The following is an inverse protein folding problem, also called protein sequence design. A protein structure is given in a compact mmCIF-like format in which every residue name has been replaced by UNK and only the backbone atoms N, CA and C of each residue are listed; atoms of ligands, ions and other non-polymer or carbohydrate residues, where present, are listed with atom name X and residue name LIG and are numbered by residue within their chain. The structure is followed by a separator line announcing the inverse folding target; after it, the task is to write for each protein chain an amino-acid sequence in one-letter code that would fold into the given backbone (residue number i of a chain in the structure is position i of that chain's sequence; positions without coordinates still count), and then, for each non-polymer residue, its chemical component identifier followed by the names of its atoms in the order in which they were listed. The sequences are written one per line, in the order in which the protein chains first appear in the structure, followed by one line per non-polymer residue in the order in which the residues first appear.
data_IF_257891614753
#
_entry.id   IF_257891614753
#
_cell.length_a   1.000
_cell.length_b   1.000
_cell.length_c   1.000
_cell.angle_alpha   90.00
_cell.angle_beta   90.00
_cell.angle_gamma   90.00
#
_symmetry.space_group_name_H-M   'P 1'
#
loop_
_entity.id
_entity.type
_entity.pdbx_description
1 polymer ?
#
# COMPACT_ATOMS: atom_id res chain seq x y z
N UNK A 1 31.01 -18.84 0.54
CA UNK A 1 30.06 -17.85 1.15
C UNK A 1 29.35 -19.01 1.50
N UNK A 2 28.20 -18.39 2.15
CA UNK A 2 26.66 -19.40 2.75
C UNK A 2 26.04 -19.00 1.65
N UNK A 3 24.92 -19.84 1.24
CA UNK A 3 23.21 -19.63 0.30
C UNK A 3 23.05 -18.79 0.82
N UNK A 4 22.99 -18.11 2.15
CA UNK A 4 22.04 -16.79 2.61
C UNK A 4 22.41 -16.32 2.65
N UNK A 5 23.57 -15.74 2.26
CA UNK A 5 24.16 -14.28 1.89
C UNK A 5 23.89 -14.14 0.42
N UNK A 6 23.78 -14.61 -0.55
CA UNK A 6 23.54 -14.15 -1.61
C UNK A 6 21.83 -14.18 -2.08
N UNK A 7 21.20 -14.78 -0.80
CA UNK A 7 19.75 -14.44 -0.74
C UNK A 7 19.64 -12.71 -0.60
N UNK A 8 20.03 -12.11 0.61
CA UNK A 8 20.29 -11.25 1.66
C UNK A 8 20.87 -10.34 0.67
N UNK A 9 22.03 -10.47 -0.26
CA UNK A 9 22.27 -9.73 -1.63
C UNK A 9 21.42 -9.25 -2.60
N UNK A 10 20.81 -9.97 -3.23
CA UNK A 10 19.79 -9.93 -4.28
C UNK A 10 18.54 -9.64 -4.15
N UNK A 11 17.96 -9.68 -2.40
CA UNK A 11 16.72 -8.82 -2.03
C UNK A 11 17.48 -7.56 -2.05
N UNK A 12 18.36 -7.10 -1.32
CA UNK A 12 19.28 -6.00 -1.45
C UNK A 12 19.03 -5.36 -2.58
N UNK A 13 20.10 -6.05 -3.22
CA UNK A 13 20.01 -5.31 -4.62
C UNK A 13 18.49 -5.03 -5.75
N UNK A 14 17.56 -5.56 -5.38
CA UNK A 14 16.49 -5.55 -6.17
C UNK A 14 15.07 -4.67 -5.25
N UNK A 15 15.44 -4.28 -3.71
CA UNK A 15 15.03 -3.36 -2.95
C UNK A 15 15.55 -2.22 -3.47
N UNK A 16 16.71 -1.91 -3.48
CA UNK A 16 17.83 -0.77 -4.12
C UNK A 16 17.40 -0.15 -5.40
N UNK A 17 16.97 -1.39 -6.21
CA UNK A 17 16.39 -0.92 -7.82
C UNK A 17 15.63 -0.25 -7.65
N UNK A 18 14.19 -0.89 -7.19
CA UNK A 18 12.93 -0.18 -6.94
C UNK A 18 12.95 0.73 -6.46
N UNK A 19 13.70 1.03 -5.71
CA UNK A 19 13.60 2.79 -4.68
C UNK A 19 14.77 3.53 -5.32
N UNK A 20 15.09 3.15 -6.14
CA UNK A 20 15.90 4.22 -7.23
C UNK A 20 14.77 4.20 -8.50
N UNK A 21 14.03 3.35 -8.94
CA UNK A 21 13.12 3.92 -9.86
C UNK A 21 12.05 4.68 -9.44
N UNK A 22 12.09 4.39 -8.27
CA UNK A 22 10.92 5.36 -7.30
C UNK A 22 11.67 6.94 -7.15
N UNK A 23 12.35 7.08 -6.55
CA UNK A 23 13.13 8.32 -6.36
C UNK A 23 13.43 9.20 -7.99
N UNK A 24 13.58 8.47 -9.14
CA UNK A 24 13.68 8.84 -10.83
C UNK A 24 12.41 9.46 -10.91
N UNK A 25 11.57 8.30 -11.32
CA UNK A 25 10.22 8.60 -11.31
C UNK A 25 9.35 9.30 -11.21
N UNK A 26 9.13 9.46 -9.86
CA UNK A 26 8.33 10.05 -9.02
C UNK A 26 9.04 10.97 -8.43
N UNK A 27 8.75 12.83 -8.69
CA UNK A 27 8.57 13.91 -7.76
C UNK A 27 8.46 13.77 -6.53
N UNK A 28 9.47 13.52 -5.75
CA UNK A 28 9.86 13.53 -3.75
C UNK A 28 9.02 14.88 -3.42
N UNK A 29 9.00 15.58 -4.16
CA UNK A 29 8.40 17.59 -3.61
C UNK A 29 7.18 17.12 -3.73
N UNK A 30 6.19 16.61 -4.58
CA UNK A 30 4.66 16.55 -4.99
C UNK A 30 4.39 15.32 -4.04
N UNK A 31 4.61 14.75 -3.46
CA UNK A 31 4.91 13.05 -2.97
C UNK A 31 4.67 13.69 -1.27
N UNK A 32 5.45 14.89 -1.17
CA UNK A 32 5.73 15.32 0.16
C UNK A 32 4.22 16.03 -0.01
N UNK A 33 4.21 16.68 -0.40
CA UNK A 33 3.29 17.93 -0.36
C UNK A 33 2.29 17.14 -0.33
N UNK A 34 1.15 16.30 -0.90
CA UNK A 34 0.50 15.63 -1.31
C UNK A 34 -0.13 14.54 -0.23
N UNK A 35 0.71 14.13 0.42
CA UNK A 35 1.06 12.99 1.27
C UNK A 35 1.37 13.07 2.79
N UNK A 36 2.35 13.49 2.40
CA UNK A 36 3.30 13.88 3.71
C UNK A 36 3.97 15.07 3.98
N UNK A 37 3.09 16.12 4.08
CA UNK A 37 3.57 17.69 4.31
C UNK A 37 4.70 17.95 5.25
N UNK A 38 4.31 17.13 6.66
CA UNK A 38 5.12 17.40 7.85
C UNK A 38 7.13 16.51 7.61
N UNK A 39 6.95 15.57 6.29
CA UNK A 39 8.26 14.30 6.25
C UNK A 39 8.95 15.00 5.15
N UNK A 40 10.26 14.99 5.37
CA UNK A 40 10.96 15.35 3.75
C UNK A 40 10.77 13.96 3.29
N UNK A 41 10.75 13.94 1.72
CA UNK A 41 10.53 13.07 0.83
C UNK A 41 11.37 11.85 0.88
N UNK A 42 12.42 12.16 1.29
CA UNK A 42 13.75 11.27 0.92
C UNK A 42 13.97 10.54 2.36
N UNK A 43 13.12 10.71 3.32
CA UNK A 43 12.91 9.72 4.54
C UNK A 43 11.66 8.61 4.26
N UNK A 44 10.71 9.59 3.82
CA UNK A 44 9.44 8.55 2.71
C UNK A 44 9.77 7.60 2.12
N UNK A 45 10.82 7.84 1.34
CA UNK A 45 11.12 6.45 0.13
C UNK A 45 12.10 5.91 1.27
N UNK A 46 12.74 6.17 1.91
CA UNK A 46 13.56 5.13 3.05
C UNK A 46 12.65 4.34 3.95
N UNK A 47 11.21 4.72 4.13
CA UNK A 47 10.93 3.84 4.84
C UNK A 47 9.44 2.98 4.40
N UNK A 48 9.92 3.71 3.05
CA UNK A 48 9.31 2.79 1.85
C UNK A 48 10.12 1.68 1.71
N UNK A 49 11.26 1.45 1.25
CA UNK A 49 12.56 1.07 1.14
C UNK A 49 12.34 -0.05 2.28
N UNK A 50 12.37 0.20 3.58
CA UNK A 50 12.44 -0.68 4.66
C UNK A 50 11.17 -1.48 4.98
N UNK A 51 10.20 -1.30 4.36
CA UNK A 51 8.59 -2.00 4.14
C UNK A 51 9.22 -2.99 2.69
N UNK A 52 9.77 -2.72 1.81
CA UNK A 52 9.79 -3.74 0.57
C UNK A 52 10.77 -4.63 1.28
N UNK A 53 11.66 -4.34 1.90
CA UNK A 53 13.03 -5.28 2.46
C UNK A 53 12.04 -6.54 3.81
N UNK A 54 11.42 -5.69 4.56
CA UNK A 54 11.01 -6.29 5.46
C UNK A 54 9.33 -7.34 4.78
N UNK A 55 9.15 -6.86 3.53
CA UNK A 55 8.55 -7.76 2.67
C UNK A 55 8.47 -8.82 2.33
N UNK A 56 9.56 -8.13 1.25
CA UNK A 56 10.51 -10.06 1.03
C UNK A 56 11.00 -10.83 1.77
N UNK A 57 11.90 -9.84 2.49
CA UNK A 57 12.19 -11.11 3.76
C UNK A 57 11.06 -11.94 4.66
N UNK A 58 9.37 -11.19 4.52
CA UNK A 58 8.51 -12.05 4.66
C UNK A 58 8.21 -13.02 4.30
N UNK A 59 8.21 -12.96 2.59
CA UNK A 59 7.42 -13.79 1.66
C UNK A 59 8.82 -14.49 1.48
N UNK A 60 10.47 -14.65 1.63
CA UNK A 60 10.94 -15.53 1.38
C UNK A 60 10.72 -16.58 2.86
N UNK A 61 10.23 -16.28 4.09
CA UNK A 61 10.47 -17.24 4.43
C UNK A 61 10.76 -17.13 6.03
N UNK A 62 11.23 -15.68 5.91
CA UNK A 62 11.91 -15.36 7.65
C UNK A 62 10.56 -14.98 8.26
N UNK A 63 9.82 -15.68 9.30
CA UNK A 63 8.43 -15.53 10.01
C UNK A 63 8.70 -14.19 10.96
N UNK A 64 10.24 -14.13 11.51
CA UNK A 64 10.50 -13.17 12.26
C UNK A 64 10.03 -11.79 11.80
N UNK A 65 10.36 -11.61 10.70
CA UNK A 65 9.95 -10.55 10.23
C UNK A 65 8.73 -9.55 10.01
N UNK A 66 7.50 -11.13 10.17
CA UNK A 66 6.37 -10.30 9.89
C UNK A 66 5.88 -9.40 10.98
N UNK A 67 6.40 -9.47 11.97
CA UNK A 67 5.91 -8.54 12.94
C UNK A 67 6.66 -7.07 13.08
N UNK A 68 7.56 -6.75 12.26
CA UNK A 68 8.14 -5.56 12.05
C UNK A 68 7.53 -5.09 10.48
N UNK A 69 7.54 -5.84 9.59
CA UNK A 69 6.80 -5.81 8.49
C UNK A 69 5.87 -4.92 8.73
N UNK A 70 4.76 -5.96 9.31
CA UNK A 70 3.42 -5.32 9.87
C UNK A 70 3.26 -3.76 10.99
N UNK A 71 4.71 -3.79 11.70
CA UNK A 71 4.57 -2.50 12.48
C UNK A 71 4.68 -1.13 11.23
N UNK A 72 5.72 -1.43 10.52
CA UNK A 72 6.32 -0.52 9.81
C UNK A 72 5.23 -0.18 8.61
N UNK A 73 4.82 -1.25 7.94
CA UNK A 73 3.79 -0.45 7.11
C UNK A 73 2.14 -0.61 7.48
N UNK A 74 2.06 -0.57 8.89
CA UNK A 74 0.67 -0.19 9.48
C UNK A 74 1.02 1.57 9.74
N UNK A 75 2.00 1.55 10.28
CA UNK A 75 2.34 2.67 10.68
C UNK A 75 2.25 3.93 9.20
N UNK A 76 2.90 3.29 8.10
CA UNK A 76 3.02 3.85 6.41
C UNK A 76 1.90 4.46 6.61
N UNK A 77 0.57 3.12 6.51
CA UNK A 77 -0.67 3.07 6.38
C UNK A 77 -1.60 4.18 7.12
N UNK A 78 -1.37 4.21 8.34
CA UNK A 78 -2.05 5.39 8.94
C UNK A 78 -1.61 6.72 8.55
N UNK A 79 -0.07 7.02 8.48
CA UNK A 79 0.49 8.07 7.68
C UNK A 79 0.01 8.49 6.80
N UNK A 80 -0.05 7.61 5.99
CA UNK A 80 -0.75 7.85 4.42
C UNK A 80 -2.04 8.20 3.91
N UNK A 81 -3.05 7.57 4.87
CA UNK A 81 -4.33 7.99 5.01
C UNK A 81 -4.60 9.10 5.94
N UNK A 82 -4.61 9.22 7.12
CA UNK A 82 -4.25 10.30 7.72
C UNK A 82 -3.89 11.28 7.79
N UNK A 83 -2.36 11.67 7.64
CA UNK A 83 -1.58 13.03 7.70
C UNK A 83 -1.28 13.85 6.63
N UNK A 84 -1.86 13.17 5.77
CA UNK A 84 -2.35 14.27 4.75
C UNK A 84 -2.92 15.14 4.73
N UNK A 85 -3.10 16.76 4.07
CA UNK A 85 -3.52 17.46 4.57
C UNK A 85 -5.40 17.28 4.35
N UNK A 86 -5.92 18.06 5.56
CA UNK A 86 -7.70 18.00 5.33
C UNK A 86 -8.20 18.97 4.04
N UNK A 87 -8.84 18.38 3.67
CA UNK A 87 -9.62 18.80 3.11
C UNK A 87 -10.42 20.56 2.56
N UNK A 88 -10.00 20.92 2.09
CA UNK A 88 -10.61 23.00 2.29
C UNK A 88 -11.76 23.26 1.12
N UNK A 89 -11.69 22.51 -0.05
CA UNK A 89 -12.69 22.86 -0.40
C UNK A 89 -14.29 22.00 -1.20
N UNK A 90 -15.16 21.71 -1.74
CA UNK A 90 -15.41 20.20 -2.34
C UNK A 90 -15.05 20.09 -3.31
N UNK A 91 -14.46 18.95 -3.39
CA UNK A 91 -13.83 17.89 -4.42
C UNK A 91 -15.04 17.40 -5.14
N UNK A 92 -16.47 17.77 -5.65
CA UNK A 92 -17.17 17.79 -6.24
C UNK A 92 -16.89 17.24 -7.69
N UNK A 93 -15.81 17.54 -8.45
CA UNK A 93 -15.54 17.12 -9.62
C UNK A 93 -14.52 16.08 -9.75
N UNK A 94 -14.21 15.23 -8.68
CA UNK A 94 -12.94 14.07 -9.21
C UNK A 94 -13.33 12.71 -9.01
N UNK A 95 -15.16 12.25 -9.07
CA UNK A 95 -15.65 10.88 -8.79
C UNK A 95 -16.11 10.98 -10.31
N UNK A 96 -16.25 10.88 -11.20
CA UNK A 96 -16.52 10.50 -12.59
C UNK A 96 -17.11 8.84 -11.82
N UNK A 97 -17.44 8.30 -11.75
CA UNK A 97 -18.05 6.61 -11.77
C UNK A 97 -17.25 5.47 -12.10
N UNK A 98 -16.93 5.00 -11.98
CA UNK A 98 -16.22 3.63 -12.59
C UNK A 98 -16.32 3.76 -13.64
N UNK A 99 -16.89 4.16 -14.54
CA UNK A 99 -17.21 3.40 -16.01
C UNK A 99 -16.51 4.76 -16.56
N UNK A 100 -16.39 5.77 -16.41
CA UNK A 100 -15.28 7.34 -16.56
C UNK A 100 -14.48 7.13 -16.59
N UNK A 101 -13.58 6.50 -15.70
CA UNK A 101 -12.58 6.74 -15.36
C UNK A 101 -11.63 5.42 -16.17
N UNK A 102 -12.32 4.22 -16.38
CA UNK A 102 -12.25 2.84 -16.71
C UNK A 102 -11.97 3.41 -18.52
N UNK A 103 -12.81 4.53 -19.10
CA UNK A 103 -12.66 5.35 -20.66
C UNK A 103 -11.42 5.95 -21.03
N UNK A 104 -11.02 6.55 -19.37
CA UNK A 104 -9.58 7.51 -19.36
C UNK A 104 -8.08 7.06 -19.17
N UNK A 105 -8.56 6.11 -18.70
CA UNK A 105 -7.42 5.11 -17.71
C UNK A 105 -6.15 4.73 -18.50
N UNK A 106 -6.22 4.79 -20.26
CA UNK A 106 -5.28 5.08 -20.74
C UNK A 106 -4.82 6.40 -21.29
N UNK A 107 -5.50 7.62 -21.43
CA UNK A 107 -5.71 8.70 -21.81
C UNK A 107 -4.66 9.70 -20.68
N UNK A 108 -4.94 9.58 -19.47
CA UNK A 108 -4.43 10.22 -18.08
C UNK A 108 -3.23 9.56 -17.57
N UNK A 109 -2.57 10.03 -17.67
CA UNK A 109 -1.58 9.18 -16.66
C UNK A 109 -1.75 9.20 -14.88
N UNK A 110 -2.59 10.52 -14.13
CA UNK A 110 -2.73 10.99 -12.87
C UNK A 110 -3.43 9.70 -12.81
N UNK A 111 -4.53 9.65 -13.56
CA UNK A 111 -5.99 8.31 -13.08
C UNK A 111 -5.57 7.11 -12.87
N UNK A 112 -4.43 6.45 -13.91
CA UNK A 112 -3.80 5.33 -13.80
C UNK A 112 -2.68 5.12 -12.45
N UNK A 113 -2.47 6.06 -12.04
CA UNK A 113 -1.63 6.43 -10.73
C UNK A 113 -2.11 6.47 -9.81
N UNK A 114 -3.56 6.86 -9.81
CA UNK A 114 -4.48 6.89 -8.44
C UNK A 114 -5.04 5.47 -7.95
N UNK A 115 -5.36 4.55 -9.13
CA UNK A 115 -5.88 3.33 -9.37
C UNK A 115 -5.36 2.80 -9.15
N UNK A 116 -3.96 2.37 -9.38
CA UNK A 116 -3.06 1.46 -9.30
C UNK A 116 -2.34 1.51 -8.07
N UNK A 117 -2.35 3.08 -7.55
CA UNK A 117 -2.10 3.17 -6.05
C UNK A 117 -2.75 3.04 -5.06
N UNK A 118 -3.90 2.47 -5.22
CA UNK A 118 -5.11 2.12 -4.44
C UNK A 118 -4.71 0.80 -4.03
N UNK A 119 -4.58 0.31 -5.08
CA UNK A 119 -4.15 -1.16 -5.05
C UNK A 119 -2.94 -1.77 -4.40
N UNK A 120 -2.03 -1.06 -5.33
CA UNK A 120 -0.54 -1.63 -4.49
C UNK A 120 -0.69 -1.32 -3.15
N UNK A 121 -1.23 -0.07 -2.29
CA UNK A 121 -0.96 0.19 -1.01
C UNK A 121 -1.87 -0.98 -0.34
N UNK A 122 -2.44 -1.19 -0.97
CA UNK A 122 -3.51 -2.63 0.49
C UNK A 122 -3.03 -3.90 -0.11
N UNK A 123 -2.01 -4.24 -0.92
CA UNK A 123 -1.35 -5.86 -0.92
C UNK A 123 -0.66 -6.00 0.38
N UNK A 124 0.29 -5.34 0.97
CA UNK A 124 1.13 -5.72 1.87
C UNK A 124 0.03 -6.49 3.66
N UNK A 125 -1.18 -5.63 3.24
CA UNK A 125 -2.19 -5.90 4.10
C UNK A 125 -2.82 -7.53 4.14
N UNK A 126 -2.97 -7.79 2.41
CA UNK A 126 -3.33 -8.99 1.78
C UNK A 126 -2.41 -10.08 2.28
N UNK A 127 -1.08 -9.77 2.73
CA UNK A 127 -0.09 -10.77 2.59
C UNK A 127 0.17 -10.87 4.76
N UNK A 128 0.01 -10.13 5.12
CA UNK A 128 -0.53 -10.01 6.65
C UNK A 128 -1.67 -10.83 7.48
N UNK A 129 -2.72 -10.31 6.56
CA UNK A 129 -3.93 -11.39 6.65
C UNK A 129 -4.39 -12.74 6.75
N UNK A 130 -3.54 -13.03 5.18
CA UNK A 130 -3.26 -14.63 4.58
C UNK A 130 -2.23 -15.09 6.00
N UNK A 131 -1.52 -14.61 6.64
CA UNK A 131 -0.39 -15.15 7.24
C UNK A 131 -1.13 -15.47 8.87
N UNK A 132 -1.90 -14.42 9.28
CA UNK A 132 -1.98 -14.14 10.79
C UNK A 132 -3.49 -15.14 10.42
N UNK A 133 -4.05 -14.66 9.85
CA UNK A 133 -5.51 -15.40 10.05
C UNK A 133 -6.05 -16.64 9.49
N UNK A 134 -5.80 -17.42 10.09
CA UNK A 134 -6.58 -19.36 9.92
C UNK A 134 -7.69 -19.49 9.23
N UNK A 135 -8.59 -18.12 9.64
CA UNK A 135 -10.05 -18.02 9.56
C UNK A 135 -10.38 -17.74 7.47
N UNK A 136 -11.52 -18.70 7.31
CA UNK A 136 -12.10 -18.08 5.80
C UNK A 136 -12.50 -16.66 5.94
N UNK A 137 -13.16 -16.01 7.69
CA UNK A 137 -13.25 -14.71 7.73
C UNK A 137 -12.45 -13.80 7.76
N UNK A 138 -11.36 -14.06 7.27
CA UNK A 138 -10.47 -12.88 7.00
C UNK A 138 -10.46 -12.05 5.58
N UNK A 139 -11.32 -12.48 4.62
CA UNK A 139 -11.89 -12.12 3.74
C UNK A 139 -12.60 -10.62 4.02
N UNK A 140 -13.88 -11.16 5.05
CA UNK A 140 -14.89 -10.51 5.26
C UNK A 140 -14.48 -9.45 6.50
N UNK A 141 -12.94 -10.06 7.42
CA UNK A 141 -12.53 -8.63 8.54
C UNK A 141 -11.35 -7.94 7.53
N UNK A 142 -11.03 -8.63 6.19
CA UNK A 142 -10.25 -7.58 5.45
C UNK A 142 -11.43 -6.22 4.45
N UNK A 143 -12.32 -6.96 4.52
CA UNK A 143 -13.13 -5.85 3.66
C UNK A 143 -13.94 -4.99 4.56
N UNK A 144 -14.77 -4.98 5.47
CA UNK A 144 -14.92 -4.24 6.85
C UNK A 144 -13.85 -3.73 7.12
N UNK A 145 -12.63 -4.07 7.13
CA UNK A 145 -11.84 -2.66 8.07
C UNK A 145 -11.57 -1.64 6.92
N UNK A 146 -11.40 -2.26 5.60
CA UNK A 146 -11.47 -1.18 4.12
C UNK A 146 -12.40 -0.08 4.47
N UNK A 147 -14.04 -0.55 4.69
CA UNK A 147 -14.92 0.13 4.34
C UNK A 147 -15.25 1.04 6.18
N UNK A 148 -14.37 0.62 7.30
CA UNK A 148 -13.97 1.40 8.36
C UNK A 148 -12.71 2.75 8.21
N UNK A 149 -11.94 1.89 7.02
CA UNK A 149 -11.15 3.01 6.90
C UNK A 149 -11.78 4.21 5.84
N UNK A 150 -12.22 3.69 5.28
CA UNK A 150 -12.63 5.20 4.23
C UNK A 150 -13.70 5.60 4.96
N UNK A 151 -15.07 5.22 6.07
CA UNK A 151 -15.07 6.07 7.02
C UNK A 151 -15.16 6.71 7.88
N UNK A 152 -13.72 6.53 8.25
CA UNK A 152 -12.50 7.07 9.22
C UNK A 152 -12.21 8.26 8.45
N UNK A 153 -12.09 7.71 7.11
CA UNK A 153 -11.33 9.31 6.52
C UNK A 153 -12.46 10.66 5.95
N UNK A 154 -13.39 9.89 5.78
CA UNK A 154 -14.55 10.15 5.78
C UNK A 154 -14.78 11.90 7.15
N UNK A 155 -15.03 11.17 8.12
CA UNK A 155 -15.55 11.60 9.38
C UNK A 155 -14.15 12.50 9.43
N UNK A 156 -12.91 12.02 9.40
CA UNK A 156 -11.82 13.24 10.24
C UNK A 156 -11.42 14.13 8.92
N UNK A 157 -12.42 14.09 7.40
CA UNK A 157 -12.27 14.78 6.54
C UNK A 157 -11.02 14.85 5.57
N UNK A 158 -10.47 13.42 5.88
CA UNK A 158 -9.30 13.40 4.90
C UNK A 158 -9.52 12.61 3.68
N UNK A 159 -10.55 11.87 3.38
CA UNK A 159 -11.40 11.62 2.28
C UNK A 159 -12.92 11.59 2.08
N UNK A 160 -12.90 11.61 0.61
CA UNK A 160 -14.60 11.44 0.60
C UNK A 160 -14.50 9.73 0.93
N UNK A 161 -16.18 9.97 1.05
CA UNK A 161 -16.11 7.91 1.27
C UNK A 161 -16.74 7.44 -0.40
N UNK A 162 -15.90 7.02 -0.66
CA UNK A 162 -15.88 6.41 -2.03
C UNK A 162 -15.89 5.08 -2.07
N UNK A 163 -16.80 4.62 -3.00
CA UNK A 163 -17.07 3.03 -2.80
C UNK A 163 -16.42 2.50 -4.12
N UNK A 164 -15.38 2.91 -4.89
CA UNK A 164 -14.75 2.96 -6.09
C UNK A 164 -12.96 2.48 -5.28
N UNK A 165 -12.70 3.18 -4.35
CA UNK A 165 -11.64 3.20 -3.43
C UNK A 165 -11.93 2.08 -2.73
N UNK A 166 -12.89 1.75 -1.94
CA UNK A 166 -13.30 0.29 -0.77
C UNK A 166 -12.88 -0.93 -1.90
N UNK A 167 -13.61 -0.59 -3.62
CA UNK A 167 -13.13 -1.99 -4.32
C UNK A 167 -12.02 -1.94 -5.04
N UNK A 168 -11.58 -1.20 -5.06
CA UNK A 168 -10.18 -1.28 -5.51
C UNK A 168 -9.08 -1.21 -4.23
N UNK A 169 -9.15 -0.89 -3.16
CA UNK A 169 -8.45 -1.49 -2.21
C UNK A 169 -8.50 -2.82 -1.68
N UNK A 170 -9.44 -3.59 -1.56
CA UNK A 170 -10.18 -4.63 -1.89
C UNK A 170 -9.51 -5.93 -2.83
N UNK A 171 -9.33 -5.41 -3.82
CA UNK A 171 -8.48 -6.09 -4.85
C UNK A 171 -7.18 -6.18 -4.69
N UNK A 172 -6.95 -4.71 -3.89
CA UNK A 172 -5.38 -4.96 -3.40
C UNK A 172 -5.34 -5.91 -2.04
N UNK A 173 -6.16 -6.11 -1.30
CA UNK A 173 -5.91 -6.97 -0.44
C UNK A 173 -6.06 -8.22 -0.88
N UNK A 174 -7.04 -8.63 -1.73
CA UNK A 174 -7.35 -10.07 -2.23
C UNK A 174 -5.77 -10.70 -3.33
N UNK A 175 -4.96 -9.69 -4.66
CA UNK A 175 -3.52 -9.58 -4.47
C UNK A 175 -2.87 -9.69 -3.51
N UNK A 176 -2.34 -9.64 -2.34
CA UNK A 176 -1.64 -9.45 -1.17
C UNK A 176 -2.19 -11.22 -1.01
N UNK A 177 -3.37 -12.01 -0.78
CA UNK A 177 -3.59 -12.98 -0.30
C UNK A 177 -2.95 -14.12 -1.43
N UNK A 178 -3.19 -13.75 -2.61
CA UNK A 178 -2.98 -14.48 -3.42
C UNK A 178 -1.18 -14.90 -3.45
N UNK A 179 -0.76 -13.52 -3.86
CA UNK A 179 0.75 -13.59 -3.71
C UNK A 179 1.44 -14.69 -2.56
N UNK A 180 1.00 -14.20 -1.53
CA UNK A 180 1.29 -15.60 -0.41
C UNK A 180 0.29 -16.67 -0.10
N UNK A 181 0.58 -17.51 -1.23
CA UNK A 181 -0.08 -18.72 -1.41
C UNK A 181 1.18 -19.60 -0.86
N UNK A 182 1.87 -19.61 -0.15
CA UNK A 182 2.57 -20.81 0.04
C UNK A 182 2.36 -21.41 1.29
N UNK A 183 1.71 -22.78 0.91
CA UNK A 183 1.62 -23.44 2.23
C UNK A 183 2.23 -23.04 3.62
N UNK A 184 1.43 -22.86 4.53
CA UNK A 184 1.42 -23.27 5.67
C UNK A 184 1.31 -24.10 6.14
N UNK A 185 3.17 -24.84 6.16
CA UNK A 185 3.46 -26.01 6.92
C UNK A 185 3.02 -25.39 8.08
N UNK A 186 2.23 -26.33 8.34
CA UNK A 186 1.33 -26.46 9.77
C UNK A 186 2.40 -27.33 11.23
#
# INVERSE_FOLDING_TARGET
MKRTTWHLLAIFCGCLGIYLLLINLIDGSLVQKRFFPFLPYRLVYAWVLVIIILGAETIFGRHQYLRYFAFFYGAFLIAILFVRPSYQQPQFIDSPYIWEWGKQIFSHPIIFVNIIGNIILFVPLGIIAKRILATRLKYLYGFVLLVILEALQYISKRGIFDITDIVLNYIGFLLGMVLFTRKAEL
#
